data_IF_411864456133
#
_entry.id   IF_411864456133
#
_cell.length_a   1.000
_cell.length_b   1.000
_cell.length_c   1.000
_cell.angle_alpha   90.00
_cell.angle_beta   90.00
_cell.angle_gamma   90.00
#
_symmetry.space_group_name_H-M   'P 1'
#
loop_
_entity.id
_entity.type
_entity.pdbx_description
1 polymer ?
#
# COMPACT_ATOMS: atom_id res chain seq x y z
N UNK A 1 9.25 4.98 -4.86
CA UNK A 1 7.85 5.05 -5.02
C UNK A 1 7.00 3.73 -5.12
N UNK A 2 6.24 4.09 -4.30
CA UNK A 2 5.28 2.53 -4.05
C UNK A 2 3.77 2.67 -4.23
N UNK A 3 2.68 1.79 -4.72
CA UNK A 3 1.42 1.55 -4.34
C UNK A 3 0.79 0.52 -4.54
N UNK A 4 -0.36 0.56 -3.52
CA UNK A 4 -1.08 -0.72 -3.48
C UNK A 4 -1.28 -1.37 -5.12
N UNK A 5 -2.16 -2.33 -4.95
CA UNK A 5 -2.24 -3.22 -6.23
C UNK A 5 -4.01 -3.45 -6.53
N UNK A 6 -4.66 -2.93 -6.27
CA UNK A 6 -5.98 -2.79 -6.31
C UNK A 6 -6.24 -0.97 -6.38
N UNK A 7 -7.63 -0.68 -7.09
CA UNK A 7 -8.21 0.99 -7.57
C UNK A 7 -9.00 0.99 -6.19
N UNK A 8 -9.61 2.33 -6.48
CA UNK A 8 -9.86 2.74 -5.39
C UNK A 8 -11.49 2.39 -4.26
N UNK A 9 -12.07 1.48 -5.14
CA UNK A 9 -12.92 0.57 -4.09
C UNK A 9 -13.78 1.29 -3.79
N UNK A 10 -14.88 2.34 -4.65
CA UNK A 10 -16.16 3.23 -4.18
C UNK A 10 -17.15 2.44 -3.36
N UNK A 11 -17.60 1.27 -4.59
CA UNK A 11 -18.53 0.39 -4.26
C UNK A 11 -18.52 0.04 -3.12
N UNK A 12 -17.26 0.25 -2.10
CA UNK A 12 -17.49 -0.70 -0.33
C UNK A 12 -16.80 0.76 0.38
N UNK A 13 -16.57 1.75 -0.21
CA UNK A 13 -15.96 3.25 0.59
C UNK A 13 -16.81 3.32 2.16
N UNK A 14 -16.25 3.12 2.97
CA UNK A 14 -17.04 3.55 4.31
C UNK A 14 -17.81 2.44 4.95
N UNK A 15 -17.55 1.17 4.45
CA UNK A 15 -17.99 -0.25 4.86
C UNK A 15 -17.02 -1.11 5.60
N UNK A 16 -16.09 -0.41 5.54
CA UNK A 16 -15.02 -1.19 6.66
C UNK A 16 -14.25 -2.49 5.83
N UNK A 17 -14.92 -2.96 4.59
CA UNK A 17 -14.42 -4.43 4.26
C UNK A 17 -13.49 -4.45 3.16
N UNK A 18 -12.77 -2.92 3.34
CA UNK A 18 -11.56 -3.35 2.44
C UNK A 18 -10.82 -3.92 2.94
N UNK A 19 -9.65 -4.38 2.06
CA UNK A 19 -8.60 -5.26 2.19
C UNK A 19 -7.41 -4.42 2.51
N UNK A 20 -6.55 -4.27 3.31
CA UNK A 20 -5.89 -3.33 3.64
C UNK A 20 -3.83 -3.82 3.28
N UNK A 21 -4.24 -5.08 2.99
CA UNK A 21 -3.12 -6.07 2.70
C UNK A 21 -1.79 -5.09 1.62
N UNK A 22 -2.50 -5.27 0.70
CA UNK A 22 -1.38 -4.44 -0.56
C UNK A 22 -0.69 -2.87 -0.08
N UNK A 23 -2.01 -2.14 0.63
CA UNK A 23 -1.23 -0.60 0.77
C UNK A 23 0.22 -1.49 2.23
N UNK A 24 -0.08 -2.40 2.66
CA UNK A 24 0.75 -2.39 4.08
C UNK A 24 1.65 -2.79 3.65
N UNK A 25 1.90 -3.63 2.41
CA UNK A 25 3.03 -4.22 1.69
C UNK A 25 3.78 -3.15 0.62
N UNK A 26 3.11 -2.16 0.05
CA UNK A 26 3.78 -0.96 -0.84
C UNK A 26 5.06 0.00 0.18
N UNK A 27 3.45 0.07 1.76
CA UNK A 27 5.07 0.75 2.57
C UNK A 27 6.27 0.20 3.16
N UNK A 28 6.17 -1.20 3.30
CA UNK A 28 7.20 -2.15 3.68
C UNK A 28 8.30 -1.85 2.53
N UNK A 29 7.54 -2.13 1.25
CA UNK A 29 8.45 -1.71 0.34
C UNK A 29 9.44 -0.48 0.23
N UNK A 30 8.53 0.53 0.34
CA UNK A 30 9.00 1.97 -0.29
C UNK A 30 10.31 1.89 1.21
N UNK A 31 9.92 1.82 2.65
CA UNK A 31 10.85 1.69 3.73
C UNK A 31 12.08 1.19 3.16
N UNK A 32 12.18 -0.47 2.86
CA UNK A 32 13.17 -0.78 1.96
C UNK A 32 13.87 -0.57 1.08
N UNK A 33 13.33 0.07 0.63
CA UNK A 33 13.74 0.92 -1.16
C UNK A 33 14.62 2.64 -0.40
N UNK A 34 14.05 2.94 0.35
CA UNK A 34 14.90 3.92 1.50
C UNK A 34 15.81 3.66 1.76
N UNK A 35 15.99 2.52 2.92
CA UNK A 35 16.91 2.25 3.59
C UNK A 35 17.88 2.11 2.35
N UNK A 36 18.15 1.26 1.35
CA UNK A 36 18.77 0.80 0.43
C UNK A 36 19.47 2.03 -0.37
N UNK A 37 19.15 2.80 -0.28
CA UNK A 37 19.59 4.40 -1.45
C UNK A 37 19.70 4.97 -0.24
N UNK A 38 20.38 4.60 1.03
CA UNK A 38 21.44 5.60 1.51
C UNK A 38 22.56 5.19 2.36
N UNK A 39 22.84 3.93 1.78
CA UNK A 39 23.91 2.71 1.80
C UNK A 39 25.24 3.41 0.81
#
# INVERSE_FOLDING_TARGET
RTSPDHGTAFDIAGTGTADPSSLIAALRMARAMSRESTG
#
